data_IF_618666786231
#
_entry.id   IF_618666786231
#
_cell.length_a   1.000
_cell.length_b   1.000
_cell.length_c   1.000
_cell.angle_alpha   90.00
_cell.angle_beta   90.00
_cell.angle_gamma   90.00
#
_symmetry.space_group_name_H-M   'P 1'
#
loop_
_entity.id
_entity.type
_entity.pdbx_description
1 polymer ?
#
# COMPACT_ATOMS: atom_id res chain seq x y z
N UNK A 1 -1.59 -16.90 15.64
CA UNK A 1 -0.48 -17.25 14.49
C UNK A 1 -0.92 -16.47 13.46
N UNK A 2 0.26 -15.41 13.20
CA UNK A 2 0.29 -14.66 11.84
C UNK A 2 0.29 -15.80 11.00
N UNK A 3 -0.09 -15.53 9.81
CA UNK A 3 0.05 -16.71 8.22
C UNK A 3 1.00 -15.70 7.44
N UNK A 4 1.57 -16.82 7.08
CA UNK A 4 2.94 -16.10 6.06
C UNK A 4 2.53 -16.69 4.73
N UNK A 5 3.30 -16.31 3.84
CA UNK A 5 2.88 -16.91 2.57
C UNK A 5 4.71 -16.59 1.64
N UNK A 6 5.30 -17.65 0.84
CA UNK A 6 6.66 -17.53 0.34
C UNK A 6 6.36 -16.77 -0.75
N UNK A 7 6.76 -15.77 -1.31
CA UNK A 7 6.59 -15.99 -2.61
C UNK A 7 7.12 -16.57 -3.81
N UNK A 8 6.52 -17.05 -4.70
CA UNK A 8 6.96 -18.10 -5.95
C UNK A 8 7.01 -17.24 -7.38
N UNK A 9 8.01 -17.47 -8.50
CA UNK A 9 8.14 -16.86 -9.49
C UNK A 9 6.57 -16.67 -10.31
N UNK A 10 6.99 -15.72 -10.94
CA UNK A 10 5.15 -15.22 -11.33
C UNK A 10 4.19 -14.89 -10.44
N UNK A 11 4.28 -14.60 -9.22
CA UNK A 11 3.29 -14.36 -8.31
C UNK A 11 3.34 -12.44 -8.18
N UNK A 12 2.01 -12.28 -7.86
CA UNK A 12 1.08 -10.84 -7.78
C UNK A 12 0.89 -10.95 -6.69
N UNK A 13 0.40 -10.01 -6.32
CA UNK A 13 -0.24 -9.45 -4.67
C UNK A 13 -1.42 -10.30 -4.86
N UNK A 14 -2.22 -9.45 -5.93
CA UNK A 14 -3.42 -9.80 -6.30
C UNK A 14 -3.46 -11.47 -6.62
N UNK A 15 -2.93 -11.85 -7.46
CA UNK A 15 -2.85 -13.45 -7.43
C UNK A 15 -2.82 -14.26 -5.78
N UNK A 16 -2.08 -13.45 -5.18
CA UNK A 16 -2.12 -14.28 -3.52
C UNK A 16 -2.88 -14.19 -3.03
N UNK A 17 -3.49 -12.43 -3.17
CA UNK A 17 -4.55 -12.48 -2.17
C UNK A 17 -5.64 -13.32 -2.75
N UNK A 18 -5.93 -13.82 -4.20
CA UNK A 18 -6.93 -14.97 -4.40
C UNK A 18 -6.79 -16.37 -4.07
N UNK A 19 -5.67 -16.60 -3.88
CA UNK A 19 -5.39 -18.17 -3.14
C UNK A 19 -5.04 -17.87 -1.94
N UNK A 20 -4.29 -17.09 -0.77
CA UNK A 20 -4.79 -17.23 0.02
C UNK A 20 -5.46 -16.71 1.16
N UNK A 21 -6.64 -15.39 0.54
CA UNK A 21 -7.81 -15.02 1.20
C UNK A 21 -8.99 -14.96 0.78
N UNK A 22 -8.76 -15.93 -0.94
CA UNK A 22 -10.23 -16.00 -1.25
C UNK A 22 -10.56 -14.83 -2.13
N UNK A 23 -9.99 -13.83 -2.47
CA UNK A 23 -10.37 -12.61 -2.86
C UNK A 23 -9.04 -11.72 -2.74
N UNK A 24 -8.91 -11.76 -4.45
CA UNK A 24 -8.20 -10.66 -5.12
C UNK A 24 -8.01 -8.86 -4.74
N UNK A 25 -9.00 -8.91 -4.80
CA UNK A 25 -9.27 -7.06 -3.94
C UNK A 25 -8.77 -7.08 -2.93
N UNK A 26 -8.08 -7.97 -1.73
CA UNK A 26 -8.02 -7.63 -0.62
C UNK A 26 -6.58 -7.59 -0.41
N UNK A 27 -5.50 -7.43 -1.99
CA UNK A 27 -3.89 -7.18 -2.12
C UNK A 27 -3.65 -5.94 -1.41
N UNK A 28 -4.68 -5.07 -0.92
CA UNK A 28 -4.04 -3.72 -0.45
C UNK A 28 -3.47 -4.30 1.17
N UNK A 29 -4.39 -5.11 1.73
CA UNK A 29 -4.22 -5.71 2.92
C UNK A 29 -2.59 -6.05 3.21
N UNK A 30 -2.43 -6.86 2.54
CA UNK A 30 -1.26 -7.97 2.06
C UNK A 30 0.10 -6.89 1.80
N UNK A 31 -0.31 -5.63 1.28
CA UNK A 31 0.64 -4.41 1.18
C UNK A 31 1.34 -3.80 2.12
N UNK A 32 0.10 -3.38 2.76
CA UNK A 32 0.01 -2.95 3.87
C UNK A 32 0.68 -3.38 5.23
N UNK A 33 0.24 -4.99 5.61
CA UNK A 33 1.14 -5.70 6.46
C UNK A 33 2.92 -5.95 6.46
N UNK A 34 2.89 -5.29 4.85
CA UNK A 34 4.21 -5.74 4.53
C UNK A 34 5.35 -4.56 4.17
N UNK A 35 4.91 -3.43 3.98
CA UNK A 35 5.45 -2.00 3.57
C UNK A 35 6.66 -1.84 4.13
N UNK A 36 7.61 -2.22 4.98
CA UNK A 36 9.25 -2.73 5.31
C UNK A 36 9.97 -3.48 4.20
N UNK A 37 9.00 -4.28 4.01
CA UNK A 37 9.26 -5.25 2.80
C UNK A 37 9.68 -5.13 1.02
N UNK A 38 7.68 -4.48 1.30
CA UNK A 38 8.39 -4.34 -0.17
C UNK A 38 7.47 -2.71 -0.24
N UNK A 39 8.56 -2.06 -1.42
CA UNK A 39 7.94 -0.67 -1.21
C UNK A 39 6.91 -0.08 -2.46
N UNK A 40 6.65 -1.31 -3.22
CA UNK A 40 5.72 -1.17 -4.48
C UNK A 40 5.05 -2.73 -4.77
N UNK A 41 3.72 -2.26 -4.92
CA UNK A 41 2.57 -3.48 -4.56
C UNK A 41 3.26 -4.54 -6.68
N UNK A 42 3.99 -4.05 -6.91
CA UNK A 42 4.32 -5.11 -8.38
C UNK A 42 5.62 -5.17 -8.11
N UNK A 43 6.58 -4.80 -7.13
CA UNK A 43 7.77 -5.39 -7.07
C UNK A 43 7.96 -6.49 -5.87
N UNK A 44 7.27 -7.67 -6.16
CA UNK A 44 7.76 -8.65 -5.05
C UNK A 44 8.65 -9.38 -5.58
N UNK A 45 9.72 -10.50 -5.32
CA UNK A 45 10.34 -11.17 -5.34
C UNK A 45 10.19 -12.68 -4.98
N UNK A 46 10.27 -13.52 -5.40
CA UNK A 46 10.56 -15.03 -5.62
C UNK A 46 11.15 -15.28 -4.27
N UNK A 47 10.90 -16.17 -3.05
CA UNK A 47 11.83 -16.37 -2.02
C UNK A 47 11.20 -15.20 -1.01
N UNK A 48 10.28 -14.33 -1.37
CA UNK A 48 10.32 -13.01 -0.21
C UNK A 48 9.06 -13.68 0.75
N UNK A 49 9.57 -13.64 1.72
CA UNK A 49 8.41 -13.95 2.99
C UNK A 49 7.18 -13.23 3.41
N UNK A 50 5.88 -13.07 3.16
CA UNK A 50 4.96 -12.00 3.15
C UNK A 50 4.02 -12.62 4.66
N UNK A 51 4.04 -11.52 5.39
CA UNK A 51 2.64 -11.40 6.50
C UNK A 51 1.54 -11.60 5.53
N UNK A 52 0.25 -12.14 5.81
CA UNK A 52 -1.12 -12.29 5.45
C UNK A 52 -1.67 -11.71 6.20
N UNK A 53 -2.78 -10.81 6.26
CA UNK A 53 -3.99 -10.86 6.76
C UNK A 53 -4.69 -11.87 7.40
N UNK A 54 -5.34 -11.81 8.31
CA UNK A 54 -6.86 -12.75 8.81
C UNK A 54 -7.82 -12.76 7.85
N UNK A 55 -8.25 -13.37 8.20
CA UNK A 55 -9.89 -14.41 7.85
C UNK A 55 -10.76 -13.11 7.24
N UNK A 56 -10.64 -12.04 8.65
CA UNK A 56 -11.73 -10.96 8.24
C UNK A 56 -11.19 -9.95 7.59
N UNK A 57 -11.80 -9.37 6.81
CA UNK A 57 -11.64 -8.01 5.89
C UNK A 57 -11.14 -7.01 6.95
N UNK A 58 -10.22 -6.34 6.10
CA UNK A 58 -9.94 -4.83 7.20
C UNK A 58 -11.55 -4.02 7.03
N UNK A 59 -11.89 -2.71 7.88
CA UNK A 59 -12.88 -2.13 7.71
C UNK A 59 -12.49 -0.69 8.38
N UNK A 60 -11.88 0.27 7.51
CA UNK A 60 -12.73 0.00 6.09
C UNK A 60 -10.78 -0.55 5.10
N UNK A 61 -11.26 -0.75 3.96
CA UNK A 61 -10.00 -1.57 3.61
C UNK A 61 -8.88 -0.58 3.25
N UNK A 62 -7.71 -0.64 2.77
CA UNK A 62 -6.69 0.28 2.88
C UNK A 62 -6.81 1.12 1.33
N UNK A 63 -6.67 2.18 1.34
CA UNK A 63 -6.45 3.16 0.05
C UNK A 63 -4.81 3.36 -0.43
N UNK A 64 -5.15 2.58 -1.73
CA UNK A 64 -3.31 2.92 -2.30
C UNK A 64 -3.49 3.97 -3.31
N UNK A 65 -2.75 4.66 -3.09
CA UNK A 65 -1.98 5.90 -4.42
C UNK A 65 -0.76 5.77 -4.87
N UNK A 66 -0.77 5.86 -6.35
CA UNK A 66 0.69 5.61 -6.59
C UNK A 66 1.05 7.30 -7.36
N UNK A 67 2.25 7.90 -6.35
CA UNK A 67 2.53 9.23 -6.94
C UNK A 67 2.82 9.21 -8.44
N UNK A 68 2.75 10.41 -9.30
CA UNK A 68 2.46 10.41 -10.88
C UNK A 68 3.97 11.48 -10.63
N UNK A 69 4.34 11.97 -12.00
CA UNK A 69 5.13 13.09 -11.70
C UNK A 69 4.70 14.11 -11.75
N UNK A 70 5.28 15.29 -10.84
CA UNK A 70 4.56 16.83 -10.36
C UNK A 70 3.64 16.81 -9.60
N UNK A 71 3.11 15.44 -8.78
CA UNK A 71 2.07 15.30 -7.49
C UNK A 71 2.67 16.06 -6.58
N UNK A 72 2.08 16.61 -5.84
CA UNK A 72 1.98 17.56 -4.38
C UNK A 72 0.83 16.56 -3.07
N UNK A 73 1.71 16.43 -2.14
CA UNK A 73 0.44 16.18 -1.08
C UNK A 73 -0.67 16.48 -1.05
N UNK A 74 -0.43 18.07 -0.98
CA UNK A 74 -1.90 18.75 -1.11
C UNK A 74 -2.91 18.24 -2.05
N UNK A 75 -1.79 18.68 -3.32
CA UNK A 75 -2.33 17.96 -4.73
C UNK A 75 -3.34 16.46 -4.11
N UNK A 76 -2.75 15.72 -4.23
CA UNK A 76 -3.71 14.44 -4.06
C UNK A 76 -4.39 14.17 -3.06
N UNK A 77 -4.29 15.14 -1.49
CA UNK A 77 -5.49 15.24 -0.86
C UNK A 77 -6.58 15.98 -1.00
N UNK A 78 -6.66 16.95 -2.61
CA UNK A 78 -7.78 17.81 -3.14
C UNK A 78 -8.21 16.58 -3.83
N UNK A 79 -7.73 15.91 -4.83
CA UNK A 79 -8.49 15.10 -5.25
C UNK A 79 -9.31 13.65 -4.78
N UNK A 80 -8.33 12.49 -3.61
CA UNK A 80 -8.66 11.96 -3.22
C UNK A 80 -9.36 12.35 -2.11
N UNK A 81 -9.33 13.00 -0.82
CA UNK A 81 -9.75 13.68 0.12
C UNK A 81 -10.85 14.06 0.00
N UNK A 82 -10.68 15.07 -0.86
CA UNK A 82 -11.87 16.55 -1.18
C UNK A 82 -11.27 17.90 -0.89
N UNK A 83 -9.90 17.66 0.09
CA UNK A 83 -9.11 18.97 0.96
C UNK A 83 -7.94 19.00 0.80
N UNK A 84 -7.45 20.02 -0.11
CA UNK A 84 -5.67 20.27 0.43
C UNK A 84 -5.60 20.45 1.17
N UNK A 85 -6.09 20.89 2.27
CA UNK A 85 -5.93 21.18 3.81
C UNK A 85 -5.47 19.87 4.37
N UNK A 86 -6.01 18.66 3.86
CA UNK A 86 -6.14 17.36 4.49
C UNK A 86 -4.54 16.63 4.34
N UNK A 87 -3.31 17.21 3.39
CA UNK A 87 -2.10 16.56 3.38
C UNK A 87 -2.03 16.15 4.58
N UNK A 88 -1.73 16.72 5.75
CA UNK A 88 -1.55 16.51 6.35
C UNK A 88 -1.67 14.82 7.24
N UNK A 89 -2.65 14.32 6.97
CA UNK A 89 -3.16 13.08 7.16
C UNK A 89 -2.40 12.09 6.32
N UNK A 90 -1.89 12.60 5.20
CA UNK A 90 -1.29 11.55 3.86
C UNK A 90 0.29 11.66 4.47
N UNK A 91 0.88 12.87 5.11
CA UNK A 91 2.13 12.65 5.60
C UNK A 91 2.19 12.15 6.49
N UNK A 92 1.06 11.52 8.00
CA UNK A 92 1.53 10.75 9.08
C UNK A 92 1.21 9.79 8.55
N UNK A 93 0.37 9.13 7.67
CA UNK A 93 0.52 7.57 7.17
C UNK A 93 0.96 7.13 6.57
N UNK A 94 2.48 7.93 6.34
CA UNK A 94 3.38 7.67 5.11
C UNK A 94 4.80 7.60 5.44
N UNK A 95 4.54 8.25 6.95
CA UNK A 95 6.56 8.81 7.54
C UNK A 95 7.41 7.68 7.60
N UNK A 96 6.90 6.47 7.21
CA UNK A 96 8.38 5.54 7.29
C UNK A 96 8.73 5.07 5.81
N UNK A 97 7.76 6.01 4.82
CA UNK A 97 8.69 6.03 3.19
C UNK A 97 8.73 7.46 2.77
N UNK A 98 8.04 8.78 3.55
CA UNK A 98 8.68 9.71 3.39
C UNK A 98 8.81 10.65 4.78
N UNK A 99 9.71 11.47 4.82
CA UNK A 99 10.80 12.19 6.00
C UNK A 99 10.32 13.67 5.67
N UNK A 100 9.99 14.19 4.36
CA UNK A 100 9.50 15.44 4.29
C UNK A 100 8.26 15.17 3.06
N UNK A 101 7.33 16.03 3.57
CA UNK A 101 6.28 16.55 2.23
C UNK A 101 6.40 17.03 1.60
N UNK A 102 7.46 17.50 1.15
CA UNK A 102 7.52 18.16 -0.16
C UNK A 102 8.64 16.74 -1.06
N UNK A 103 9.29 16.25 -0.39
CA UNK A 103 9.98 15.12 -1.01
C UNK A 103 9.28 14.08 -1.46
N UNK A 104 8.33 13.55 -2.41
CA UNK A 104 7.58 12.66 -2.65
C UNK A 104 8.10 12.11 -4.45
N UNK A 105 7.67 11.46 -4.94
CA UNK A 105 9.00 11.32 -6.20
C UNK A 105 7.68 10.15 -7.03
N UNK A 106 7.92 10.51 -8.49
CA UNK A 106 7.37 9.25 -8.92
C UNK A 106 7.58 7.85 -8.60
N UNK A 107 5.84 7.24 -8.56
CA UNK A 107 6.01 5.68 -8.70
C UNK A 107 6.10 5.60 -7.40
N UNK A 108 6.26 6.42 -6.08
CA UNK A 108 6.04 6.11 -4.78
C UNK A 108 4.90 5.64 -4.12
N UNK A 109 4.64 4.56 -3.37
CA UNK A 109 3.31 4.32 -3.24
C UNK A 109 3.34 4.94 -1.74
N UNK A 110 1.76 5.10 -1.79
CA UNK A 110 1.30 5.99 -0.57
C UNK A 110 0.29 5.23 -0.29
N UNK A 111 0.02 4.83 1.08
CA UNK A 111 -1.52 5.02 1.63
C UNK A 111 -2.42 5.90 2.33
N UNK A 112 -3.31 6.32 1.63
CA UNK A 112 -4.30 7.51 2.00
C UNK A 112 -4.98 6.85 2.95
N UNK A 113 -5.40 7.99 3.91
CA UNK A 113 -6.61 7.75 4.73
C UNK A 113 -7.74 7.53 4.57
N UNK A 114 -8.53 7.24 4.99
CA UNK A 114 -10.24 6.73 5.00
C UNK A 114 -11.02 7.62 5.74
#
# INVERSE_FOLDING_TARGET
MPRTYTVQPGDTLSGIAQHQLGDASRWPEIFLLNRSVIRHPDRISPGQVLTLPGDTPMQPPPRIYVVRPGDTLSAIAQRELGAASRWPEIFERNRDVISDPNRIFPDQVLILPT
#
